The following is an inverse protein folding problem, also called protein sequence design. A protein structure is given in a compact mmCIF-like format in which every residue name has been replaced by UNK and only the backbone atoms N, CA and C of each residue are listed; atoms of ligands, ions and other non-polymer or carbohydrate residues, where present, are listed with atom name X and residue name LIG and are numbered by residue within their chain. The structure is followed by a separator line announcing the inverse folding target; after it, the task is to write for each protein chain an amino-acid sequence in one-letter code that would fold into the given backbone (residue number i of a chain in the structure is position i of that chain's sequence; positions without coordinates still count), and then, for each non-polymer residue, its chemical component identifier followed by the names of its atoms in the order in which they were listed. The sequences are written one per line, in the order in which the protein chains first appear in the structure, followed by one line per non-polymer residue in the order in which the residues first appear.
data_IF_420498997178
#
_entry.id   IF_420498997178
#
_cell.length_a   1.000
_cell.length_b   1.000
_cell.length_c   1.000
_cell.angle_alpha   90.00
_cell.angle_beta   90.00
_cell.angle_gamma   90.00
#
_symmetry.space_group_name_H-M   'P 1'
#
loop_
_entity.id
_entity.type
_entity.pdbx_description
1 polymer ?
#
# COMPACT_ATOMS: atom_id res chain seq x y z
N UNK A 1 3.43 -8.68 -0.56
CA UNK A 1 3.38 -7.86 -2.23
C UNK A 1 3.54 -8.41 -3.22
N UNK A 2 4.89 -8.58 -3.51
CA UNK A 2 5.28 -9.38 -4.85
C UNK A 2 4.32 -10.54 -5.03
N UNK A 3 4.08 -11.65 -4.34
CA UNK A 3 3.81 -12.60 -4.43
C UNK A 3 2.05 -12.71 -4.59
N UNK A 4 1.28 -11.68 -3.43
CA UNK A 4 0.04 -11.52 -3.06
C UNK A 4 -0.59 -10.97 -3.73
N UNK A 5 0.25 -9.78 -4.63
CA UNK A 5 -1.03 -8.01 -4.98
C UNK A 5 -0.40 -9.17 -6.58
N UNK A 6 -1.62 -9.80 -7.23
CA UNK A 6 -1.60 -9.53 -9.05
C UNK A 6 -0.81 -8.17 -9.43
N UNK A 7 0.11 -8.95 -10.37
CA UNK A 7 1.00 -8.05 -11.42
C UNK A 7 1.88 -6.71 -10.64
N UNK A 8 1.53 -6.81 -9.62
CA UNK A 8 2.55 -5.96 -8.40
C UNK A 8 3.93 -5.83 -9.38
N UNK A 9 4.57 -7.02 -9.63
CA UNK A 9 5.92 -7.09 -10.11
C UNK A 9 6.68 -6.50 -11.24
N UNK A 10 5.35 -6.14 -12.12
CA UNK A 10 5.32 -5.47 -13.32
C UNK A 10 5.39 -3.74 -13.15
N UNK A 11 5.23 -3.37 -11.95
CA UNK A 11 5.18 -2.07 -11.63
C UNK A 11 6.17 -1.69 -11.10
N UNK A 12 7.42 -2.42 -10.49
CA UNK A 12 8.58 -1.87 -10.46
C UNK A 12 9.68 -2.11 -11.31
N UNK A 13 10.01 -0.75 -11.94
CA UNK A 13 11.08 -1.23 -13.19
C UNK A 13 12.29 -0.84 -13.10
N UNK A 14 12.85 -0.13 -11.69
CA UNK A 14 13.84 0.58 -11.28
C UNK A 14 15.00 -0.72 -9.95
N UNK A 15 14.60 -2.21 -10.03
CA UNK A 15 14.96 -3.06 -9.80
C UNK A 15 14.36 -4.22 -10.69
N UNK A 16 15.04 -5.78 -10.72
CA UNK A 16 14.55 -6.84 -10.99
C UNK A 16 13.37 -7.35 -9.73
N UNK A 17 12.26 -6.92 -10.02
CA UNK A 17 11.10 -7.49 -9.32
C UNK A 17 10.91 -9.10 -9.91
N UNK A 18 11.38 -9.53 -10.61
CA UNK A 18 11.65 -11.57 -10.99
C UNK A 18 12.76 -12.13 -9.96
N UNK A 19 13.25 -11.62 -9.55
CA UNK A 19 14.63 -12.22 -9.16
C UNK A 19 14.76 -12.79 -7.81
N UNK A 20 15.02 -13.63 -6.84
CA UNK A 20 15.07 -14.27 -5.78
C UNK A 20 14.64 -13.58 -4.73
N UNK A 21 14.52 -13.45 -3.71
CA UNK A 21 14.26 -12.90 -2.26
C UNK A 21 15.53 -12.80 -1.54
N UNK A 22 16.38 -13.84 -1.59
CA UNK A 22 17.57 -13.14 -1.44
C UNK A 22 18.77 -12.18 -2.13
N UNK A 23 18.22 -12.06 -3.75
CA UNK A 23 18.97 -10.85 -4.34
C UNK A 23 17.83 -9.34 -4.20
N UNK A 24 16.65 -9.95 -4.19
CA UNK A 24 15.99 -9.01 -3.71
C UNK A 24 16.46 -7.93 -2.81
N UNK A 25 16.73 -8.53 -1.55
CA UNK A 25 17.14 -8.02 -0.23
C UNK A 25 18.85 -7.16 -0.22
N UNK A 26 19.43 -8.07 -1.48
CA UNK A 26 20.26 -6.85 -1.31
C UNK A 26 20.73 -5.96 -2.92
N UNK A 27 19.74 -6.05 -3.29
CA UNK A 27 19.39 -4.82 -4.13
C UNK A 27 18.73 -3.39 -3.88
N UNK A 28 19.58 -2.38 -3.77
CA UNK A 28 19.77 -0.98 -3.25
C UNK A 28 18.06 -0.31 -3.69
N UNK A 29 18.06 -0.77 -4.81
CA UNK A 29 16.79 0.01 -5.36
C UNK A 29 15.63 -0.78 -4.59
N UNK A 30 15.17 -1.84 -4.63
CA UNK A 30 14.50 -2.88 -3.62
C UNK A 30 14.23 -2.10 -2.28
N UNK A 31 16.06 -1.98 -1.38
CA UNK A 31 16.02 -1.53 -0.18
C UNK A 31 15.04 -0.50 -0.17
N UNK A 32 15.86 0.65 -1.16
CA UNK A 32 14.87 2.30 -0.81
C UNK A 32 13.39 2.07 -1.26
N UNK A 33 13.18 1.48 -2.06
CA UNK A 33 11.37 0.86 -2.15
C UNK A 33 10.73 0.68 -0.81
N UNK A 34 11.04 -0.50 -0.17
CA UNK A 34 10.69 -0.93 0.77
C UNK A 34 11.06 0.28 2.30
N UNK A 35 11.87 0.95 2.45
CA UNK A 35 11.83 2.04 2.88
C UNK A 35 10.85 2.91 2.32
N UNK A 36 10.22 3.60 1.52
CA UNK A 36 9.51 4.74 1.04
C UNK A 36 8.12 4.26 1.78
N UNK A 37 8.03 2.48 1.55
CA UNK A 37 6.76 2.26 1.84
C UNK A 37 6.28 2.17 3.33
N UNK A 38 7.18 1.41 4.09
CA UNK A 38 7.31 1.60 5.56
C UNK A 38 6.76 3.07 5.72
N UNK A 39 7.73 3.67 5.51
CA UNK A 39 7.90 5.64 5.67
C UNK A 39 6.66 6.04 5.48
N UNK A 40 5.69 5.53 4.46
CA UNK A 40 4.39 5.83 4.12
C UNK A 40 3.02 5.20 5.46
N UNK A 41 3.26 3.73 5.43
CA UNK A 41 2.77 3.16 6.64
C UNK A 41 3.19 3.80 7.84
N UNK A 42 4.44 4.12 7.96
CA UNK A 42 4.22 5.14 9.49
C UNK A 42 3.67 6.49 9.24
N UNK A 43 3.82 7.21 8.09
CA UNK A 43 3.02 8.55 8.50
C UNK A 43 1.58 8.15 8.31
N UNK A 44 1.20 7.17 8.03
CA UNK A 44 -0.31 7.05 8.31
C UNK A 44 -0.70 6.60 10.00
N UNK A 45 -0.01 5.79 10.33
CA UNK A 45 -0.06 5.92 12.06
C UNK A 45 0.10 6.57 12.83
N UNK A 46 0.94 7.81 12.34
CA UNK A 46 1.69 8.62 13.04
C UNK A 46 0.25 9.95 13.23
N UNK A 47 -0.65 9.66 12.09
CA UNK A 47 -1.58 10.39 11.91
C UNK A 47 -3.10 9.78 12.95
N UNK A 48 -2.87 8.82 13.24
CA UNK A 48 -4.62 7.80 13.04
C UNK A 48 -5.39 8.92 14.34
N UNK A 49 -4.50 9.48 15.16
CA UNK A 49 -5.22 10.24 15.98
C UNK A 49 -5.79 11.85 15.95
N UNK A 50 -5.32 12.29 14.79
CA UNK A 50 -5.38 13.71 14.01
C UNK A 50 -6.42 13.19 12.62
N UNK A 51 -7.89 13.54 12.42
CA UNK A 51 -8.53 13.34 11.39
C UNK A 51 -7.87 14.00 9.84
N UNK A 52 -7.84 15.36 10.56
CA UNK A 52 -7.69 15.96 9.37
C UNK A 52 -5.96 15.91 8.91
N UNK A 53 -5.24 15.68 9.73
CA UNK A 53 -3.72 14.92 9.11
C UNK A 53 -4.00 13.63 8.88
N UNK A 54 -4.68 12.77 8.92
CA UNK A 54 -4.68 11.27 8.30
C UNK A 54 -5.61 11.61 6.69
N UNK A 55 -6.32 12.89 6.93
CA UNK A 55 -6.98 12.53 5.69
C UNK A 55 -5.88 13.51 4.87
N UNK A 56 -5.57 14.63 4.97
CA UNK A 56 -4.34 15.19 4.01
C UNK A 56 -3.01 14.00 3.91
N UNK A 57 -2.88 12.91 4.48
CA UNK A 57 -1.56 11.71 4.46
C UNK A 57 -2.47 11.14 3.37
N UNK A 58 -4.37 10.51 3.63
CA UNK A 58 -4.72 9.74 2.55
C UNK A 58 -4.73 10.09 1.27
N UNK A 59 -5.30 11.86 1.18
CA UNK A 59 -4.76 12.46 -0.01
C UNK A 59 -3.23 12.32 -0.68
N UNK A 60 -2.59 13.06 -0.11
CA UNK A 60 -1.24 12.47 -0.68
C UNK A 60 -0.76 11.32 -1.07
N UNK A 61 -0.85 10.23 -0.34
CA UNK A 61 -0.51 9.12 -0.80
C UNK A 61 -1.37 8.57 -1.73
N UNK A 62 -2.91 8.82 -2.19
CA UNK A 62 -3.57 8.60 -3.29
C UNK A 62 -3.15 9.04 -4.51
N UNK A 63 -2.78 10.07 -4.44
CA UNK A 63 -2.40 11.55 -5.82
C UNK A 63 -1.01 10.72 -6.10
N UNK A 64 -0.23 10.33 -4.96
CA UNK A 64 1.24 10.11 -5.64
C UNK A 64 1.28 8.73 -6.53
N UNK A 65 0.09 8.22 -6.06
CA UNK A 65 -0.11 6.69 -6.89
C UNK A 65 -0.95 6.84 -8.11
N UNK A 66 -2.32 7.30 -8.09
CA UNK A 66 -2.77 7.78 -9.25
C UNK A 66 -2.16 8.75 -10.31
N UNK A 67 -1.40 9.32 -9.84
CA UNK A 67 -0.56 10.20 -10.80
C UNK A 67 0.50 9.47 -11.63
N UNK A 68 1.05 8.43 -11.31
CA UNK A 68 1.79 7.42 -12.12
C UNK A 68 1.64 6.99 -12.74
N UNK A 69 2.63 7.10 -14.02
CA UNK A 69 2.21 6.70 -15.24
C UNK A 69 2.68 5.30 -15.88
N UNK A 70 2.47 3.97 -16.15
CA UNK A 70 0.81 3.88 -15.49
C UNK A 70 0.24 3.65 -14.47
N UNK A 71 -1.16 4.01 -14.57
CA UNK A 71 -1.50 4.14 -12.88
C UNK A 71 -1.60 2.66 -12.21
N UNK A 72 -1.81 3.10 -10.66
CA UNK A 72 -1.21 2.41 -9.34
C UNK A 72 -2.57 2.81 -8.61
N UNK A 73 -3.72 1.89 -8.91
CA UNK A 73 -5.29 2.07 -8.36
C UNK A 73 -5.42 1.20 -7.64
N UNK A 74 -7.14 1.17 -7.49
CA UNK A 74 -7.54 0.05 -6.63
C UNK A 74 -7.48 -1.35 -6.55
N UNK A 75 -6.78 -1.43 -8.16
CA UNK A 75 -6.32 -2.75 -8.92
C UNK A 75 -5.26 -3.29 -8.05
N UNK A 76 -4.44 -2.58 -7.74
CA UNK A 76 -2.86 -3.26 -6.49
C UNK A 76 -3.69 -3.01 -4.87
N UNK A 77 -3.90 -1.70 -4.71
CA UNK A 77 -4.53 -1.87 -3.17
C UNK A 77 -5.37 -2.62 -2.70
N UNK A 78 -6.79 -3.19 -3.37
CA UNK A 78 -7.98 -4.07 -3.32
C UNK A 78 -6.89 -5.62 -2.92
N UNK A 79 -6.35 -5.88 -3.76
CA UNK A 79 -5.56 -7.23 -3.22
C UNK A 79 -4.51 -7.47 -1.65
N UNK A 80 -4.18 -5.71 -2.13
CA UNK A 80 -3.09 -5.96 -0.95
C UNK A 80 -4.16 -5.34 0.27
N UNK A 81 -5.31 -5.02 0.52
CA UNK A 81 -6.14 -5.07 1.91
C UNK A 81 -6.61 -6.62 1.62
N UNK A 82 -6.67 -7.28 1.03
CA UNK A 82 -7.01 -9.04 0.80
C UNK A 82 -6.21 -9.72 1.78
N UNK A 83 -4.73 -9.39 1.61
CA UNK A 83 -3.65 -10.07 1.72
C UNK A 83 -2.86 -9.68 3.02
N UNK A 84 -3.20 -7.94 4.31
CA UNK A 84 -2.44 -7.45 4.77
C UNK A 84 -2.91 -8.52 6.02
N UNK A 85 -3.94 -9.59 6.46
CA UNK A 85 -3.67 -10.13 7.63
C UNK A 85 -3.08 -11.12 7.61
N UNK A 86 -2.19 -11.76 6.41
CA UNK A 86 -1.56 -13.13 6.09
C UNK A 86 0.01 -12.42 6.24
N UNK A 87 -0.20 -11.15 5.99
CA UNK A 87 1.77 -10.41 5.51
C UNK A 87 1.83 -10.27 7.55
N UNK A 88 0.82 -10.25 8.20
CA UNK A 88 0.81 -9.51 9.75
C UNK A 88 0.89 -10.32 10.79
N UNK A 89 -0.22 -11.83 10.36
CA UNK A 89 0.08 -12.72 11.32
C UNK A 89 1.45 -13.32 10.97
N UNK A 90 2.17 -13.64 9.38
CA UNK A 90 3.50 -14.02 9.59
C UNK A 90 4.71 -13.34 10.09
N UNK A 91 4.67 -12.49 10.00
CA UNK A 91 5.49 -11.47 10.55
C UNK A 91 5.60 -11.18 11.99
N UNK A 92 4.44 -11.36 12.51
CA UNK A 92 4.76 -10.81 14.12
C UNK A 92 3.90 -11.84 15.18
N UNK A 93 4.00 -13.08 13.83
CA UNK A 93 3.45 -14.33 14.67
C UNK A 93 1.64 -14.36 15.63
N UNK A 94 0.86 -13.69 15.18
CA UNK A 94 -0.58 -13.20 15.33
C UNK A 94 -1.43 -13.66 15.03
N UNK A 95 -2.54 -14.32 15.29
CA UNK A 95 -3.35 -14.83 15.21
C UNK A 95 -4.49 -13.50 13.61
N UNK A 96 -4.82 -14.48 12.89
CA UNK A 96 -5.79 -13.57 11.92
C UNK A 96 -6.61 -12.96 12.68
N UNK A 97 -7.23 -13.31 13.52
CA UNK A 97 -8.54 -12.07 14.42
C UNK A 97 -7.46 -11.89 15.43
N UNK A 98 -6.51 -11.05 15.58
CA UNK A 98 -5.65 -10.76 16.59
C UNK A 98 -6.18 -9.14 15.95
N UNK A 99 -6.45 -8.35 17.27
CA UNK A 99 -6.42 -7.03 17.49
C UNK A 99 -5.72 -6.26 16.42
N UNK A 100 -4.26 -6.51 16.70
CA UNK A 100 -3.37 -6.37 15.58
C UNK A 100 -3.33 -6.60 14.04
N UNK A 101 -3.92 -7.78 13.44
CA UNK A 101 -4.46 -8.01 12.31
C UNK A 101 -5.71 -7.38 11.88
N UNK A 102 -6.82 -7.07 12.65
CA UNK A 102 -7.68 -6.74 12.55
C UNK A 102 -7.69 -4.81 12.04
N UNK A 103 -6.77 -4.19 12.89
CA UNK A 103 -6.47 -3.13 12.98
C UNK A 103 -5.66 -2.43 11.52
N UNK A 104 -4.81 -2.97 11.08
CA UNK A 104 -4.27 -3.10 9.54
C UNK A 104 -5.15 -3.14 8.56
N UNK A 105 -6.00 -4.09 9.20
CA UNK A 105 -7.20 -4.69 7.73
C UNK A 105 -8.22 -3.56 7.60
N UNK A 106 -8.44 -2.77 9.31
CA UNK A 106 -9.16 -1.67 9.04
C UNK A 106 -8.50 -0.26 8.56
N UNK A 107 -7.10 -0.02 8.52
CA UNK A 107 -6.44 1.15 8.24
C UNK A 107 -6.31 0.75 6.55
N UNK A 108 -6.19 -0.19 6.28
CA UNK A 108 -5.79 -0.35 4.80
C UNK A 108 -7.45 -0.15 4.01
N UNK A 109 -8.20 -0.61 4.76
CA UNK A 109 -10.15 -0.57 4.40
C UNK A 109 -10.24 1.14 4.26
N UNK A 110 -10.02 1.69 5.18
CA UNK A 110 -10.42 3.02 5.22
C UNK A 110 -9.26 3.73 4.31
N UNK A 111 -8.15 3.41 3.96
CA UNK A 111 -7.30 4.26 2.71
C UNK A 111 -8.08 3.81 1.15
N UNK A 112 -8.58 2.75 1.17
CA UNK A 112 -9.03 2.15 0.15
C UNK A 112 -10.74 2.46 -0.20
N UNK A 113 -11.09 2.85 0.63
CA UNK A 113 -12.40 3.83 0.60
C UNK A 113 -11.97 5.35 0.33
N UNK A 114 -11.17 5.82 0.73
CA UNK A 114 -11.08 6.99 0.51
C UNK A 114 -10.09 6.99 -1.33
N UNK A 115 -9.57 6.53 -1.42
CA UNK A 115 -9.01 6.04 -2.63
C UNK A 115 -10.02 6.03 -3.94
N UNK A 116 -10.94 5.23 -3.42
CA UNK A 116 -12.33 4.97 -4.59
C UNK A 116 -13.11 5.96 -4.80
N UNK A 117 -13.25 6.79 -3.75
CA UNK A 117 -13.63 8.23 -3.69
C UNK A 117 -13.04 9.36 -4.99
N UNK A 118 -11.77 9.32 -4.54
CA UNK A 118 -10.63 9.90 -4.80
C UNK A 118 -10.35 9.61 -6.67
N UNK A 119 -11.00 8.50 -7.05
CA UNK A 119 -10.80 7.97 -7.94
C UNK A 119 -11.77 8.48 -9.03
N UNK A 120 -13.37 8.25 -8.56
CA UNK A 120 -14.45 8.58 -9.25
C UNK A 120 -14.50 10.66 -9.60
N UNK A 121 -14.08 10.83 -8.34
CA UNK A 121 -14.37 12.65 -8.76
C UNK A 121 -13.36 12.77 -9.95
N UNK A 122 -11.86 12.23 -9.97
CA UNK A 122 -11.18 12.34 -10.86
C UNK A 122 -11.94 12.30 -12.56
N UNK A 123 -12.78 10.54 -12.44
CA UNK A 123 -13.15 10.32 -13.83
C UNK A 123 -14.23 11.39 -14.17
N UNK A 124 -14.89 11.68 -13.18
CA UNK A 124 -15.92 13.07 -13.59
C UNK A 124 -15.09 14.09 -13.80
N UNK A 125 -14.35 14.34 -13.32
CA UNK A 125 -13.70 15.77 -13.44
C UNK A 125 -12.78 15.90 -15.17
N UNK A 126 -12.30 14.81 -15.35
CA UNK A 126 -11.84 14.57 -16.56
C UNK A 126 -12.41 14.49 -18.00
N UNK A 127 -14.39 14.18 -17.59
CA UNK A 127 -15.36 14.17 -18.29
C UNK A 127 -15.68 15.92 -18.90
#
# INVERSE_FOLDING_TARGET
MLENVPNMRSRFNKFNARQSDDNLKKDAEFRRQVSLITGGLESLINNLNNPDRLHDTFERLADAHLNLKPRVGLEYFGPLQQSINVYIEKSLGVSSDSAVSRSWTSLITAFNNFLRDRTALRIVSDE
#
